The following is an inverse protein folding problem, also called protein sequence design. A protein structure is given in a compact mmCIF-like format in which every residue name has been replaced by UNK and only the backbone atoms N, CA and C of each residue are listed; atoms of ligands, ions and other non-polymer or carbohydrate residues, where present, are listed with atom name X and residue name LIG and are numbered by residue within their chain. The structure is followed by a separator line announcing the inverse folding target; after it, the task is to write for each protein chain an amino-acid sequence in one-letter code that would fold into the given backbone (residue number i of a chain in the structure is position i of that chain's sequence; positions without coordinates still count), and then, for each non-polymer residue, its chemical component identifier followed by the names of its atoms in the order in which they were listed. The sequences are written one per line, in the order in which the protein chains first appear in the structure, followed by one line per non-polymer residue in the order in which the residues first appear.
data_IF_495809487405
#
_entry.id   IF_495809487405
#
_cell.length_a   1.000
_cell.length_b   1.000
_cell.length_c   1.000
_cell.angle_alpha   90.00
_cell.angle_beta   90.00
_cell.angle_gamma   90.00
#
_symmetry.space_group_name_H-M   'P 1'
#
loop_
_entity.id
_entity.type
_entity.pdbx_description
1 polymer ?
#
# COMPACT_ATOMS: atom_id res chain seq x y z
N UNK A 1 -16.60 0.02 -37.58
CA UNK A 1 -16.78 0.94 -36.64
C UNK A 1 -16.98 2.23 -36.59
N UNK A 2 -18.05 2.63 -37.27
CA UNK A 2 -18.38 4.07 -37.37
C UNK A 2 -19.85 4.55 -37.21
N UNK A 3 -20.65 3.57 -37.00
CA UNK A 3 -22.01 4.33 -36.87
C UNK A 3 -22.52 4.26 -35.63
N UNK A 4 -22.02 3.73 -34.51
CA UNK A 4 -22.40 4.08 -33.17
C UNK A 4 -21.39 5.30 -32.34
N UNK A 5 -20.17 5.53 -32.43
CA UNK A 5 -19.80 6.39 -31.33
C UNK A 5 -20.50 7.64 -32.29
N UNK A 6 -20.97 8.24 -33.94
CA UNK A 6 -21.76 9.51 -34.25
C UNK A 6 -22.82 9.44 -33.44
N UNK A 7 -24.16 8.36 -33.26
CA UNK A 7 -24.95 8.50 -32.43
C UNK A 7 -24.68 8.90 -31.03
N UNK A 8 -23.51 8.61 -30.04
CA UNK A 8 -23.41 8.81 -28.76
C UNK A 8 -22.61 10.22 -28.81
N UNK A 9 -22.09 10.69 -29.67
CA UNK A 9 -21.78 12.12 -29.47
C UNK A 9 -22.59 13.12 -29.96
N UNK A 10 -23.75 12.74 -30.31
CA UNK A 10 -24.85 13.62 -30.98
C UNK A 10 -25.78 13.84 -29.79
N UNK A 11 -26.76 12.24 -29.40
CA UNK A 11 -27.63 11.73 -28.38
C UNK A 11 -26.83 12.99 -27.00
N UNK A 12 -25.61 13.09 -27.04
CA UNK A 12 -24.48 13.86 -26.05
C UNK A 12 -24.42 15.20 -26.39
N UNK A 13 -24.49 15.96 -27.28
CA UNK A 13 -24.57 17.23 -27.36
C UNK A 13 -23.60 17.94 -27.79
N UNK A 14 -22.14 16.80 -28.06
CA UNK A 14 -20.81 16.99 -28.35
C UNK A 14 -20.23 16.58 -29.86
N UNK A 15 -21.39 17.37 -30.77
CA UNK A 15 -20.85 17.50 -32.07
C UNK A 15 -20.97 18.64 -32.65
N UNK A 16 -19.95 19.11 -33.48
CA UNK A 16 -19.89 20.37 -33.99
C UNK A 16 -21.36 20.72 -34.75
N UNK A 17 -21.81 22.16 -34.33
CA UNK A 17 -22.90 22.69 -34.74
C UNK A 17 -22.53 23.16 -35.71
N UNK A 18 -23.63 22.57 -37.13
CA UNK A 18 -23.82 23.56 -38.31
C UNK A 18 -25.74 23.46 -38.76
N UNK A 19 -26.08 24.45 -38.31
CA UNK A 19 -27.38 25.41 -38.35
C UNK A 19 -28.28 24.54 -39.30
N UNK A 20 -29.74 24.71 -38.82
CA UNK A 20 -30.89 25.27 -39.58
C UNK A 20 -31.54 24.35 -40.23
N UNK A 21 -33.03 24.41 -39.89
CA UNK A 21 -34.69 24.68 -40.02
C UNK A 21 -34.67 23.55 -40.60
N UNK A 22 -36.04 23.13 -40.03
CA UNK A 22 -37.87 23.15 -39.87
C UNK A 22 -38.61 22.37 -38.86
N UNK A 23 -39.60 23.13 -38.62
CA UNK A 23 -40.17 22.76 -37.79
C UNK A 23 -41.33 21.91 -38.88
N UNK A 24 -41.68 20.49 -38.23
CA UNK A 24 -43.13 19.50 -37.72
C UNK A 24 -42.43 18.29 -37.46
N UNK A 25 -43.49 17.70 -36.44
CA UNK A 25 -43.77 16.28 -36.23
C UNK A 25 -42.52 15.33 -35.87
N UNK A 26 -43.31 15.96 -34.12
CA UNK A 26 -43.26 14.78 -33.06
C UNK A 26 -42.66 13.32 -33.18
N UNK A 27 -41.08 13.53 -32.06
CA UNK A 27 -41.01 12.60 -31.59
C UNK A 27 -40.65 10.67 -32.30
N UNK A 28 -39.99 10.83 -33.54
CA UNK A 28 -38.98 9.68 -33.54
C UNK A 28 -37.62 10.14 -33.74
N UNK A 29 -36.92 9.21 -33.29
CA UNK A 29 -35.16 9.15 -33.50
C UNK A 29 -35.66 9.60 -35.31
N UNK A 30 -34.82 10.74 -35.53
CA UNK A 30 -34.39 10.85 -37.09
C UNK A 30 -33.00 10.05 -37.56
N UNK A 31 -32.59 8.99 -36.95
CA UNK A 31 -31.95 8.40 -37.16
C UNK A 31 -31.66 6.96 -37.09
N UNK A 32 -32.34 6.28 -37.72
CA UNK A 32 -32.62 5.08 -38.39
C UNK A 32 -31.48 4.51 -39.32
N UNK A 33 -30.09 4.45 -38.90
CA UNK A 33 -29.08 3.81 -39.41
C UNK A 33 -29.97 2.54 -40.47
N UNK A 34 -30.15 2.44 -41.59
CA UNK A 34 -31.03 1.52 -42.99
C UNK A 34 -30.17 0.46 -42.99
N UNK A 35 -28.75 0.17 -42.21
CA UNK A 35 -28.11 -1.03 -42.19
C UNK A 35 -28.65 -2.04 -41.79
N UNK A 36 -28.55 -3.18 -42.78
CA UNK A 36 -29.34 -4.64 -42.07
C UNK A 36 -29.17 -5.08 -40.58
N UNK A 37 -27.84 -5.26 -39.89
CA UNK A 37 -27.82 -5.31 -38.45
C UNK A 37 -28.14 -4.30 -37.53
N UNK A 38 -28.35 -2.95 -37.70
CA UNK A 38 -28.56 -2.11 -37.65
C UNK A 38 -30.54 -1.87 -37.06
N UNK A 39 -31.41 -2.18 -38.29
CA UNK A 39 -32.59 -1.99 -37.59
C UNK A 39 -33.08 -3.13 -36.74
N UNK A 40 -32.33 -4.54 -37.11
CA UNK A 40 -32.38 -5.46 -36.39
C UNK A 40 -32.28 -4.90 -34.60
N UNK A 41 -30.97 -5.02 -34.40
CA UNK A 41 -30.69 -4.13 -33.21
C UNK A 41 -31.50 -3.00 -32.28
N UNK A 42 -32.07 -2.03 -33.49
CA UNK A 42 -32.95 -0.89 -33.37
C UNK A 42 -34.25 -1.47 -32.43
N UNK A 43 -34.81 -2.35 -33.21
CA UNK A 43 -36.10 -3.65 -32.85
C UNK A 43 -35.94 -4.52 -31.51
N UNK A 44 -35.04 -4.78 -31.11
CA UNK A 44 -34.75 -5.87 -30.18
C UNK A 44 -34.56 -4.50 -28.93
N UNK A 45 -34.05 -3.74 -28.84
CA UNK A 45 -33.77 -2.31 -27.86
C UNK A 45 -34.97 -1.65 -27.46
N UNK A 46 -36.25 -1.91 -29.07
CA UNK A 46 -37.72 -1.29 -28.54
C UNK A 46 -38.07 -2.01 -27.77
N UNK A 47 -37.86 -3.45 -28.01
CA UNK A 47 -38.61 -4.58 -27.83
C UNK A 47 -38.11 -4.88 -26.42
N UNK A 48 -37.36 -4.54 -25.79
CA UNK A 48 -36.75 -4.75 -24.32
C UNK A 48 -37.16 -3.71 -23.58
N UNK A 49 -37.00 -2.15 -24.30
CA UNK A 49 -38.11 -0.98 -23.36
C UNK A 49 -39.48 -1.35 -23.05
N UNK A 50 -40.02 -2.07 -24.02
CA UNK A 50 -41.26 -1.83 -23.90
C UNK A 50 -41.39 -3.05 -22.77
N UNK A 51 -40.76 -4.40 -23.18
CA UNK A 51 -41.25 -5.39 -21.91
C UNK A 51 -40.53 -4.96 -20.53
N UNK A 52 -39.62 -4.25 -20.99
CA UNK A 52 -39.48 -3.48 -19.16
C UNK A 52 -40.50 -2.84 -18.37
N UNK A 53 -41.18 -2.06 -19.41
CA UNK A 53 -42.23 -1.70 -18.70
C UNK A 53 -43.57 -2.10 -18.15
N UNK A 54 -44.00 -2.88 -19.55
CA UNK A 54 -45.20 -4.10 -18.72
C UNK A 54 -44.51 -4.75 -17.50
N UNK A 55 -43.14 -5.09 -17.29
CA UNK A 55 -42.58 -5.93 -15.73
C UNK A 55 -42.72 -4.97 -15.37
N UNK A 56 -42.07 -3.52 -14.82
CA UNK A 56 -42.58 -2.90 -14.16
C UNK A 56 -43.37 -2.93 -13.90
N UNK A 57 -44.65 -2.13 -14.53
CA UNK A 57 -46.09 -2.27 -13.68
C UNK A 57 -46.33 -3.65 -13.28
N UNK A 58 -46.28 -4.42 -13.64
CA UNK A 58 -46.66 -6.08 -12.99
C UNK A 58 -46.02 -6.33 -12.25
N UNK A 59 -44.74 -5.94 -11.71
CA UNK A 59 -44.48 -6.01 -10.13
C UNK A 59 -44.02 -4.42 -9.04
N UNK A 60 -45.32 -4.09 -9.61
CA UNK A 60 -45.95 -2.76 -8.61
C UNK A 60 -45.55 -1.58 -8.65
N UNK A 61 -44.61 -1.03 -9.94
CA UNK A 61 -44.80 0.43 -10.19
C UNK A 61 -46.18 0.81 -10.60
N UNK A 62 -45.88 2.20 -10.35
CA UNK A 62 -47.34 3.04 -10.68
C UNK A 62 -47.01 3.45 -11.67
N UNK A 63 -46.35 3.96 -12.60
CA UNK A 63 -46.57 3.99 -13.68
C UNK A 63 -45.10 3.62 -14.76
N UNK A 64 -45.04 3.42 -15.91
CA UNK A 64 -43.81 2.89 -16.49
C UNK A 64 -44.34 3.81 -18.35
N UNK A 65 -43.39 3.99 -18.86
CA UNK A 65 -43.23 4.79 -20.22
C UNK A 65 -41.96 4.82 -20.61
N UNK A 66 -42.04 4.52 -22.26
CA UNK A 66 -40.57 4.76 -22.64
C UNK A 66 -40.78 5.81 -23.60
N UNK A 67 -39.56 6.24 -23.69
CA UNK A 67 -39.02 7.24 -24.26
C UNK A 67 -39.69 8.54 -24.11
N UNK A 68 -40.27 8.68 -22.53
CA UNK A 68 -40.07 10.16 -21.78
C UNK A 68 -39.24 10.57 -20.98
N UNK A 69 -39.47 11.97 -20.54
CA UNK A 69 -38.67 13.35 -20.11
C UNK A 69 -38.46 13.40 -18.49
N UNK A 70 -37.57 13.29 -17.69
CA UNK A 70 -37.10 13.71 -16.64
C UNK A 70 -36.34 14.82 -16.15
N UNK A 71 -36.76 16.09 -15.71
CA UNK A 71 -36.31 17.16 -15.91
C UNK A 71 -35.61 17.81 -17.44
N UNK A 72 -36.36 17.37 -18.65
CA UNK A 72 -36.13 17.51 -19.56
C UNK A 72 -35.43 16.90 -20.39
N UNK A 73 -34.66 15.88 -19.67
CA UNK A 73 -33.44 14.72 -20.01
C UNK A 73 -34.43 14.02 -20.55
N UNK A 74 -34.50 13.26 -22.00
CA UNK A 74 -34.54 12.28 -22.86
C UNK A 74 -34.49 10.97 -22.09
N UNK A 75 -35.41 10.05 -21.66
CA UNK A 75 -34.37 8.61 -20.59
C UNK A 75 -35.38 7.22 -21.47
N UNK A 76 -34.97 6.05 -21.67
CA UNK A 76 -35.35 5.26 -23.03
C UNK A 76 -36.62 4.88 -21.70
N UNK A 77 -36.57 4.28 -20.68
CA UNK A 77 -37.88 3.85 -19.50
C UNK A 77 -37.56 4.91 -18.25
N UNK A 78 -39.01 5.75 -18.42
CA UNK A 78 -38.80 6.26 -17.23
C UNK A 78 -40.34 5.51 -16.21
N UNK A 79 -39.78 5.21 -15.03
CA UNK A 79 -40.95 4.95 -13.92
C UNK A 79 -41.10 5.49 -12.95
N UNK A 80 -42.15 5.20 -11.98
CA UNK A 80 -42.33 5.89 -10.79
C UNK A 80 -42.63 4.79 -9.55
N UNK A 81 -42.36 4.89 -8.70
CA UNK A 81 -43.22 4.13 -7.16
C UNK A 81 -43.21 5.31 -6.26
N UNK A 82 -44.51 5.40 -5.70
CA UNK A 82 -44.92 6.34 -4.60
C UNK A 82 -44.29 7.82 -5.20
N UNK A 83 -43.89 8.66 -4.49
CA UNK A 83 -43.38 10.03 -4.97
C UNK A 83 -42.02 10.18 -5.72
N UNK A 84 -40.77 9.28 -5.90
CA UNK A 84 -39.72 8.57 -6.74
C UNK A 84 -40.00 8.27 -8.27
N UNK A 85 -39.13 8.78 -8.81
CA UNK A 85 -39.32 8.52 -10.09
C UNK A 85 -37.70 7.81 -10.41
N UNK A 86 -37.55 6.85 -11.12
CA UNK A 86 -36.36 6.00 -11.73
C UNK A 86 -36.32 6.13 -13.37
N UNK A 87 -34.77 6.29 -14.00
CA UNK A 87 -34.87 6.01 -14.97
C UNK A 87 -33.67 4.78 -15.67
N UNK A 88 -34.62 3.92 -16.65
CA UNK A 88 -33.36 2.73 -17.20
C UNK A 88 -32.92 3.38 -18.80
N UNK A 89 -31.63 3.31 -18.96
CA UNK A 89 -31.12 3.64 -20.09
C UNK A 89 -30.45 2.12 -20.71
N UNK A 90 -31.15 2.23 -22.08
CA UNK A 90 -30.51 1.00 -22.75
C UNK A 90 -29.98 1.30 -24.01
N UNK A 91 -28.75 0.18 -23.56
CA UNK A 91 -27.48 0.85 -25.05
C UNK A 91 -26.87 -0.56 -25.78
N UNK A 92 -27.12 -0.81 -26.85
CA UNK A 92 -26.54 -1.83 -27.84
C UNK A 92 -25.33 -1.77 -28.06
N UNK A 93 -24.31 -1.24 -27.83
CA UNK A 93 -22.87 -0.60 -27.78
C UNK A 93 -22.20 -0.41 -26.77
N UNK A 94 -20.88 -0.34 -26.83
CA UNK A 94 -19.84 0.11 -25.60
C UNK A 94 -20.29 1.55 -25.05
N UNK A 95 -20.43 1.64 -23.59
CA UNK A 95 -20.57 2.28 -22.76
C UNK A 95 -19.01 3.06 -22.52
N UNK A 96 -19.49 4.58 -23.15
CA UNK A 96 -18.42 5.33 -22.47
C UNK A 96 -18.39 5.60 -20.83
N UNK A 97 -17.34 5.42 -20.16
CA UNK A 97 -18.05 5.09 -18.32
C UNK A 97 -18.09 7.15 -18.04
N UNK A 98 -17.00 7.75 -18.83
CA UNK A 98 -17.13 9.61 -18.09
C UNK A 98 -18.44 9.91 -18.34
N UNK A 99 -19.02 9.38 -19.76
CA UNK A 99 -20.29 10.31 -20.12
C UNK A 99 -21.30 10.16 -19.77
N UNK A 100 -21.30 8.60 -19.56
CA UNK A 100 -22.56 7.78 -18.29
C UNK A 100 -22.21 7.93 -17.03
N UNK A 101 -21.55 8.76 -16.59
CA UNK A 101 -21.28 9.26 -15.30
C UNK A 101 -21.88 10.40 -14.64
N UNK A 102 -21.54 11.43 -15.77
CA UNK A 102 -22.44 12.44 -16.16
C UNK A 102 -23.55 12.55 -16.50
N UNK A 103 -24.27 11.92 -17.71
CA UNK A 103 -25.59 11.48 -17.49
C UNK A 103 -26.11 10.96 -16.44
N UNK A 104 -25.75 10.02 -16.15
CA UNK A 104 -26.11 9.88 -14.25
C UNK A 104 -26.51 10.95 -13.35
N UNK A 105 -25.34 11.89 -12.99
CA UNK A 105 -25.34 12.94 -12.35
C UNK A 105 -26.52 14.02 -12.85
N UNK A 106 -26.48 14.60 -14.03
CA UNK A 106 -27.56 15.15 -14.44
C UNK A 106 -29.05 14.58 -14.42
N UNK A 107 -29.57 13.14 -14.23
CA UNK A 107 -30.55 12.68 -14.10
C UNK A 107 -31.29 12.98 -12.50
N UNK A 108 -29.89 12.40 -11.89
CA UNK A 108 -29.79 12.49 -10.80
C UNK A 108 -30.09 14.43 -9.82
N UNK A 109 -29.70 15.17 -10.24
CA UNK A 109 -29.66 16.45 -10.15
C UNK A 109 -31.54 16.80 -10.48
N UNK A 110 -31.68 16.05 -12.14
CA UNK A 110 -33.12 16.42 -12.19
C UNK A 110 -33.96 16.08 -11.30
N UNK A 111 -33.85 15.06 -9.98
CA UNK A 111 -34.76 14.15 -9.30
C UNK A 111 -35.20 13.38 -9.78
N UNK A 112 -34.16 12.05 -10.05
CA UNK A 112 -33.97 10.78 -10.46
C UNK A 112 -33.92 10.28 -9.17
N UNK A 113 -34.47 9.49 -8.27
CA UNK A 113 -34.01 8.47 -7.55
C UNK A 113 -33.20 6.91 -7.35
N UNK A 114 -33.41 6.99 -8.87
CA UNK A 114 -32.27 5.58 -9.47
C UNK A 114 -31.91 5.66 -10.61
N UNK A 115 -31.23 5.50 -11.59
CA UNK A 115 -30.94 4.85 -12.50
C UNK A 115 -30.23 3.60 -12.97
N UNK A 116 -30.39 3.05 -13.99
CA UNK A 116 -30.51 1.83 -14.49
C UNK A 116 -29.49 1.88 -16.21
N UNK A 117 -28.42 1.27 -16.08
CA UNK A 117 -27.97 1.35 -17.35
C UNK A 117 -27.88 -0.30 -17.19
N UNK A 118 -28.60 -0.99 -18.71
CA UNK A 118 -28.50 -2.22 -19.66
C UNK A 118 -27.92 -2.35 -20.37
N UNK A 119 -27.10 -2.70 -20.95
CA UNK A 119 -26.00 -2.42 -21.91
C UNK A 119 -25.20 -4.01 -22.44
N UNK A 120 -24.52 -4.55 -22.89
CA UNK A 120 -23.82 -5.23 -23.86
C UNK A 120 -22.67 -5.68 -21.92
N UNK A 121 -22.50 -7.19 -22.04
CA UNK A 121 -21.13 -7.32 -20.98
C UNK A 121 -19.97 -6.48 -21.07
N UNK A 122 -19.30 -5.37 -20.14
CA UNK A 122 -17.76 -4.76 -20.17
C UNK A 122 -17.90 -4.69 -19.35
N UNK A 123 -16.15 -3.67 -19.03
CA UNK A 123 -15.88 -2.95 -17.99
C UNK A 123 -16.37 -1.95 -16.98
N UNK A 124 -17.72 -1.46 -17.94
CA UNK A 124 -18.62 -0.37 -17.26
C UNK A 124 -19.57 -0.98 -15.84
N UNK A 125 -19.70 -1.89 -16.24
CA UNK A 125 -20.74 -2.66 -15.25
C UNK A 125 -20.68 -2.64 -13.85
N UNK A 126 -19.19 -2.71 -13.20
CA UNK A 126 -19.02 -2.22 -11.76
C UNK A 126 -18.79 -0.46 -11.75
N UNK A 127 -19.38 0.43 -12.65
CA UNK A 127 -18.44 1.84 -12.10
C UNK A 127 -19.55 2.56 -12.30
N UNK A 128 -20.72 1.84 -12.73
CA UNK A 128 -21.45 2.38 -13.24
C UNK A 128 -22.78 1.89 -12.42
N UNK A 129 -24.25 2.36 -12.40
CA UNK A 129 -25.49 1.65 -11.80
C UNK A 129 -25.75 0.99 -12.97
N UNK A 130 -25.01 -0.32 -13.23
CA UNK A 130 -25.70 -0.97 -14.36
C UNK A 130 -25.42 -2.57 -14.41
N UNK A 131 -26.39 -2.92 -14.99
CA UNK A 131 -26.07 -4.36 -15.52
C UNK A 131 -25.72 -4.77 -17.06
N UNK A 132 -24.78 -6.04 -17.38
CA UNK A 132 -24.58 -6.25 -18.23
C UNK A 132 -25.28 -7.40 -18.79
N UNK A 133 -26.00 -7.39 -19.62
CA UNK A 133 -27.02 -7.97 -20.72
C UNK A 133 -26.01 -9.20 -21.54
N UNK A 134 -26.71 -10.59 -21.43
CA UNK A 134 -25.97 -10.96 -22.46
C UNK A 134 -26.29 -11.28 -23.90
N UNK A 135 -27.72 -11.16 -24.18
CA UNK A 135 -28.36 -11.17 -25.22
C UNK A 135 -29.79 -9.74 -24.83
N UNK A 136 -29.82 -8.75 -25.67
CA UNK A 136 -30.91 -7.56 -25.87
C UNK A 136 -31.91 -8.30 -27.12
N UNK A 137 -31.61 -9.24 -27.82
CA UNK A 137 -32.93 -9.93 -28.69
C UNK A 137 -33.25 -10.97 -28.27
N UNK A 138 -33.06 -11.88 -27.09
CA UNK A 138 -33.73 -13.48 -26.76
C UNK A 138 -34.81 -13.74 -27.66
N UNK A 139 -34.80 -14.87 -27.86
CA UNK A 139 -36.16 -15.74 -28.75
C UNK A 139 -37.75 -15.83 -27.76
N UNK A 140 -37.61 -15.42 -26.39
CA UNK A 140 -38.87 -15.91 -25.31
C UNK A 140 -38.34 -14.82 -25.03
N UNK A 141 -37.98 -13.46 -24.73
CA UNK A 141 -37.45 -11.96 -24.06
C UNK A 141 -37.23 -13.09 -22.71
N UNK A 142 -36.80 -13.63 -22.72
CA UNK A 142 -35.81 -14.13 -21.36
C UNK A 142 -34.55 -13.57 -21.01
N UNK A 143 -34.42 -12.72 -20.54
CA UNK A 143 -33.38 -11.64 -20.50
C UNK A 143 -32.32 -12.31 -19.08
N UNK A 144 -31.34 -12.54 -19.62
CA UNK A 144 -30.18 -12.93 -18.90
C UNK A 144 -29.21 -11.95 -18.45
N UNK A 145 -28.73 -11.39 -17.34
CA UNK A 145 -27.83 -10.43 -16.61
C UNK A 145 -26.81 -11.41 -16.27
N UNK A 146 -25.32 -11.23 -16.79
CA UNK A 146 -24.11 -12.11 -17.03
C UNK A 146 -23.14 -11.22 -16.10
N UNK A 147 -23.22 -10.05 -15.89
CA UNK A 147 -22.79 -9.30 -15.32
C UNK A 147 -23.60 -8.33 -14.65
N UNK A 148 -22.76 -7.71 -13.33
CA UNK A 148 -23.25 -6.62 -12.15
C UNK A 148 -24.05 -6.79 -11.06
N UNK A 149 -24.59 -7.92 -10.97
CA UNK A 149 -24.75 -8.60 -10.30
C UNK A 149 -23.79 -9.05 -8.77
N UNK A 150 -23.94 -8.96 -7.32
CA UNK A 150 -22.96 -9.00 -6.50
C UNK A 150 -23.88 -10.50 -5.48
N UNK A 151 -23.20 -10.94 -4.98
CA UNK A 151 -23.47 -11.94 -4.17
C UNK A 151 -22.62 -12.27 -2.82
N UNK A 152 -23.42 -12.75 -1.75
CA UNK A 152 -22.38 -12.41 -0.66
C UNK A 152 -21.33 -14.17 -0.62
N UNK A 153 -20.32 -13.97 -0.65
CA UNK A 153 -18.75 -15.13 -1.04
C UNK A 153 -18.55 -15.41 0.10
N UNK A 154 -17.90 -16.88 0.58
CA UNK A 154 -17.61 -17.47 1.85
C UNK A 154 -17.30 -16.99 2.99
N UNK A 155 -16.68 -15.51 2.82
CA UNK A 155 -16.30 -14.96 3.61
C UNK A 155 -17.47 -13.68 4.02
N UNK A 156 -18.45 -14.24 3.79
CA UNK A 156 -19.45 -12.84 3.36
C UNK A 156 -19.48 -11.38 3.18
N UNK A 157 -18.52 -11.76 2.33
CA UNK A 157 -17.83 -10.32 1.72
C UNK A 157 -18.84 -10.40 -0.02
N UNK A 158 -19.24 -9.01 -0.47
CA UNK A 158 -19.71 -8.79 -1.77
C UNK A 158 -19.02 -9.14 -2.53
N UNK A 159 -18.93 -10.09 -3.45
CA UNK A 159 -18.55 -10.63 -4.77
C UNK A 159 -19.18 -10.47 -5.70
N UNK A 160 -18.60 -11.04 -6.88
CA UNK A 160 -19.59 -10.55 -8.37
C UNK A 160 -20.21 -11.93 -8.42
N UNK A 161 -21.26 -12.16 -8.49
CA UNK A 161 -22.39 -13.36 -8.90
C UNK A 161 -22.03 -14.32 -10.06
N UNK A 162 -21.34 -15.50 -10.01
CA UNK A 162 -20.84 -16.43 -11.01
C UNK A 162 -21.96 -16.86 -12.18
N UNK A 163 -22.83 -16.60 -11.61
CA UNK A 163 -24.35 -17.73 -12.31
C UNK A 163 -25.16 -16.11 -12.57
N UNK A 164 -25.79 -16.52 -14.03
CA UNK A 164 -26.85 -15.68 -14.92
C UNK A 164 -27.90 -15.72 -13.91
N UNK A 165 -28.63 -14.06 -13.81
CA UNK A 165 -29.67 -13.71 -13.29
C UNK A 165 -30.06 -13.23 -14.12
N UNK A 166 -31.60 -13.68 -13.86
CA UNK A 166 -33.03 -13.41 -14.56
C UNK A 166 -32.87 -11.90 -14.27
N UNK A 167 -33.44 -11.26 -15.33
CA UNK A 167 -33.71 -9.57 -15.49
C UNK A 167 -34.44 -9.54 -14.88
N UNK A 168 -35.92 -10.17 -15.13
CA UNK A 168 -37.06 -10.14 -14.33
C UNK A 168 -37.06 -10.60 -12.78
N UNK A 169 -35.95 -11.69 -12.41
CA UNK A 169 -35.97 -11.16 -10.96
C UNK A 169 -35.55 -10.09 -10.58
N UNK A 170 -34.63 -9.46 -11.39
CA UNK A 170 -33.67 -7.97 -10.75
C UNK A 170 -34.97 -7.28 -10.93
N UNK A 171 -35.93 -7.13 -12.01
CA UNK A 171 -37.33 -5.89 -11.72
C UNK A 171 -37.93 -6.22 -10.54
N UNK A 172 -37.83 -6.99 -10.16
CA UNK A 172 -39.00 -7.59 -9.15
C UNK A 172 -38.18 -7.18 -7.92
N UNK A 173 -36.91 -7.26 -7.49
CA UNK A 173 -36.20 -7.04 -6.66
C UNK A 173 -35.85 -5.17 -6.36
N UNK A 174 -35.91 -4.64 -7.64
CA UNK A 174 -35.80 -3.43 -7.66
C UNK A 174 -36.96 -2.70 -7.40
N UNK A 175 -37.74 -3.25 -8.21
CA UNK A 175 -39.65 -2.43 -7.64
C UNK A 175 -39.57 -2.44 -6.08
N UNK A 176 -39.50 -3.99 -5.66
CA UNK A 176 -40.06 -4.12 -4.09
C UNK A 176 -38.88 -3.24 -3.26
N UNK A 177 -37.56 -3.17 -3.70
CA UNK A 177 -36.91 -2.34 -2.54
C UNK A 177 -35.50 -3.29 -2.07
N UNK A 178 -35.85 -4.64 -2.64
CA UNK A 178 -34.92 -5.96 -1.85
C UNK A 178 -33.88 -5.66 -2.22
N UNK A 179 -33.41 -5.16 -3.71
CA UNK A 179 -32.37 -5.22 -4.84
C UNK A 179 -32.05 -3.28 -4.73
N UNK A 180 -30.62 -3.66 -4.34
CA UNK A 180 -30.18 -1.73 -4.34
C UNK A 180 -28.50 -2.06 -4.96
N UNK A 181 -28.12 -0.80 -5.41
CA UNK A 181 -26.58 -0.26 -6.21
C UNK A 181 -25.84 0.10 -4.89
N UNK A 182 -24.85 -0.84 -4.42
CA UNK A 182 -23.64 -0.36 -3.44
C UNK A 182 -22.61 -0.44 -4.02
N UNK A 183 -21.46 0.47 -3.43
CA UNK A 183 -20.16 0.58 -3.56
C UNK A 183 -19.32 -0.83 -2.72
N UNK A 184 -18.95 -1.45 -2.91
CA UNK A 184 -17.95 -2.57 -2.18
C UNK A 184 -16.76 -1.94 -2.49
N UNK A 185 -16.19 -1.33 -3.35
CA UNK A 185 -14.81 -0.64 -2.89
C UNK A 185 -15.17 0.47 -3.51
N UNK A 186 -13.90 1.61 -3.43
CA UNK A 186 -13.87 2.84 -3.08
C UNK A 186 -14.17 3.40 -4.70
N UNK A 187 -13.79 2.25 -5.58
CA UNK A 187 -14.70 2.73 -7.21
C UNK A 187 -15.23 1.84 -7.97
N UNK A 188 -15.08 0.75 -7.14
CA UNK A 188 -16.51 -0.49 -7.65
C UNK A 188 -17.62 -1.06 -6.86
N UNK A 189 -18.64 -1.04 -7.93
CA UNK A 189 -20.05 -1.01 -6.60
C UNK A 189 -20.59 -2.58 -7.78
N UNK A 190 -21.73 -2.70 -7.11
CA UNK A 190 -22.41 -3.71 -7.99
C UNK A 190 -23.78 -3.37 -7.37
N UNK A 191 -24.71 -4.06 -8.11
CA UNK A 191 -26.47 -4.44 -7.24
C UNK A 191 -26.39 -5.70 -6.36
N UNK A 192 -26.80 -5.64 -5.04
CA UNK A 192 -26.90 -7.03 -4.70
C UNK A 192 -28.41 -6.71 -3.98
N UNK A 193 -28.94 -7.88 -2.90
CA UNK A 193 -30.01 -7.99 -2.42
C UNK A 193 -29.65 -6.87 -1.35
N UNK A 194 -30.63 -6.69 -0.30
CA UNK A 194 -29.56 -5.93 0.93
C UNK A 194 -29.76 -6.62 2.07
N UNK A 195 -30.22 -7.64 2.19
CA UNK A 195 -29.79 -8.88 2.73
C UNK A 195 -28.00 -9.21 2.53
N UNK A 196 -27.79 -9.34 1.49
CA UNK A 196 -25.97 -9.74 1.10
C UNK A 196 -25.43 -8.01 1.34
N UNK A 197 -25.75 -7.02 1.47
CA UNK A 197 -25.25 -6.00 1.63
C UNK A 197 -25.01 -5.50 3.47
N UNK A 198 -26.32 -6.17 4.10
CA UNK A 198 -26.23 -5.83 5.20
C UNK A 198 -25.16 -7.46 5.59
N UNK A 199 -24.96 -8.17 5.52
CA UNK A 199 -23.81 -8.81 5.27
C UNK A 199 -22.96 -8.77 5.42
N UNK A 200 -22.71 -8.01 3.98
CA UNK A 200 -21.25 -7.52 3.76
C UNK A 200 -21.27 -6.78 4.79
N UNK A 201 -21.04 -5.83 4.80
CA UNK A 201 -20.95 -4.26 5.90
C UNK A 201 -20.84 -4.99 7.37
N UNK A 202 -21.92 -5.76 8.03
CA UNK A 202 -21.50 -6.74 9.01
C UNK A 202 -19.88 -7.13 8.86
N UNK A 203 -19.84 -7.84 8.01
CA UNK A 203 -18.15 -8.50 7.86
C UNK A 203 -17.21 -7.84 7.68
N UNK A 204 -17.18 -6.50 6.66
CA UNK A 204 -16.40 -5.71 6.94
C UNK A 204 -16.34 -4.69 8.46
N UNK A 205 -17.58 -4.46 8.63
CA UNK A 205 -17.10 -3.81 10.20
C UNK A 205 -16.04 -4.55 11.02
N UNK A 206 -16.38 -5.75 11.32
CA UNK A 206 -15.78 -7.20 11.76
C UNK A 206 -13.88 -7.17 11.49
N UNK A 207 -14.01 -7.01 10.50
CA UNK A 207 -12.47 -7.02 9.72
C UNK A 207 -11.44 -5.81 10.06
N UNK A 208 -12.23 -4.56 10.09
CA UNK A 208 -11.73 -2.93 10.46
C UNK A 208 -11.72 -3.28 11.70
N UNK A 209 -12.29 -3.67 12.40
CA UNK A 209 -12.46 -4.01 13.73
C UNK A 209 -11.03 -4.52 14.38
N UNK A 210 -10.86 -5.83 13.83
CA UNK A 210 -10.04 -6.98 14.07
C UNK A 210 -8.38 -5.76 13.65
N UNK A 211 -8.45 -5.27 12.13
CA UNK A 211 -7.19 -4.56 11.95
C UNK A 211 -6.74 -3.26 13.01
N UNK A 212 -7.77 -2.61 13.81
CA UNK A 212 -7.72 -1.77 14.33
C UNK A 212 -6.93 -2.10 15.55
N UNK A 213 -7.43 -3.27 16.18
CA UNK A 213 -6.48 -4.13 17.67
C UNK A 213 -5.12 -4.43 17.25
N UNK A 214 -5.05 -5.07 16.13
CA UNK A 214 -3.99 -5.29 15.39
C UNK A 214 -2.93 -3.85 15.34
N UNK A 215 -3.02 -3.33 14.70
CA UNK A 215 -2.50 -1.57 14.80
C UNK A 215 -2.19 -1.28 15.61
N UNK A 216 -2.88 -1.52 17.38
CA UNK A 216 -2.82 -1.08 18.52
C UNK A 216 -1.70 -2.06 19.07
N UNK A 217 -1.55 -3.22 19.04
CA UNK A 217 -0.53 -3.92 19.66
C UNK A 217 0.34 -3.68 18.36
N UNK A 218 0.52 -3.64 17.20
CA UNK A 218 1.93 -3.27 16.89
C UNK A 218 2.62 -1.96 17.55
N UNK A 219 1.60 -1.00 17.53
CA UNK A 219 2.54 0.23 17.96
C UNK A 219 2.91 0.21 19.27
N UNK A 220 2.36 -0.69 20.02
CA UNK A 220 2.35 -0.86 21.77
C UNK A 220 3.98 -2.05 21.70
N UNK A 221 3.88 -3.02 21.07
CA UNK A 221 5.07 -3.95 20.26
C UNK A 221 6.56 -2.87 20.16
N UNK A 222 5.89 -1.97 19.27
CA UNK A 222 7.06 -0.90 18.91
C UNK A 222 7.61 0.02 19.71
N UNK A 223 7.00 0.63 20.89
CA UNK A 223 7.31 1.18 22.30
C UNK A 223 7.82 0.57 23.08
N UNK A 224 7.54 -0.99 23.30
CA UNK A 224 8.42 -1.77 23.97
C UNK A 224 9.62 -1.68 23.56
N UNK A 225 10.12 -2.49 22.40
CA UNK A 225 11.06 -2.44 21.47
C UNK A 225 12.17 -1.02 21.05
N UNK A 226 11.61 -0.16 21.81
CA UNK A 226 12.27 1.34 21.40
C UNK A 226 12.62 1.55 23.09
N UNK A 227 11.98 1.56 24.11
CA UNK A 227 12.34 1.36 25.28
C UNK A 227 13.87 0.57 25.90
N UNK A 228 13.59 -1.00 24.98
CA UNK A 228 14.25 -1.91 25.61
C UNK A 228 15.74 -1.72 24.88
N UNK A 229 15.34 -0.71 22.98
CA UNK A 229 16.64 -0.34 22.70
C UNK A 229 17.18 0.34 23.50
N UNK A 230 16.60 1.99 24.31
CA UNK A 230 17.35 2.91 25.34
C UNK A 230 18.06 2.16 26.42
N UNK A 231 17.61 0.95 26.76
CA UNK A 231 17.72 0.62 28.02
C UNK A 231 19.32 0.08 27.46
N UNK A 232 19.63 -0.92 26.31
CA UNK A 232 20.27 -1.56 26.01
C UNK A 232 21.57 -0.56 25.52
N UNK A 233 21.23 0.79 25.05
CA UNK A 233 22.44 1.95 24.62
C UNK A 233 22.43 2.61 26.32
N UNK A 234 21.84 2.52 27.23
CA UNK A 234 22.68 2.93 28.58
C UNK A 234 23.14 1.31 29.02
N UNK A 235 22.97 0.62 28.63
CA UNK A 235 24.05 -0.35 29.15
C UNK A 235 25.46 -0.27 28.63
N UNK A 236 25.86 -0.63 27.35
CA UNK A 236 26.81 -0.53 26.50
C UNK A 236 27.60 0.88 26.74
N UNK A 237 26.56 1.90 26.97
CA UNK A 237 27.30 3.51 27.71
C UNK A 237 28.10 3.09 28.63
N UNK A 238 27.18 2.12 30.33
CA UNK A 238 27.98 2.04 31.34
C UNK A 238 29.18 0.99 31.00
N UNK A 239 29.00 0.24 30.46
CA UNK A 239 30.33 -0.68 30.17
C UNK A 239 31.52 -0.51 29.49
N UNK A 240 30.91 0.76 28.27
CA UNK A 240 32.37 1.34 27.69
C UNK A 240 32.99 2.09 28.63
N UNK A 241 31.91 3.20 29.16
CA UNK A 241 32.67 3.97 30.41
C UNK A 241 34.03 3.11 31.48
N UNK A 242 32.76 1.81 31.69
CA UNK A 242 34.13 1.29 32.74
C UNK A 242 35.12 0.41 31.90
N UNK A 243 35.00 0.03 30.61
CA UNK A 243 36.25 0.02 29.98
C UNK A 243 37.96 0.98 29.61
N UNK A 244 37.34 2.14 29.48
CA UNK A 244 37.68 2.74 29.32
C UNK A 244 38.88 2.87 30.78
N UNK A 245 38.30 2.97 31.65
CA UNK A 245 38.70 3.50 33.09
C UNK A 245 39.50 2.29 33.52
N UNK A 246 39.09 0.94 33.08
CA UNK A 246 40.00 -0.54 33.23
C UNK A 246 41.49 -0.25 32.47
N UNK A 247 41.69 0.27 30.75
CA UNK A 247 42.56 1.05 30.14
C UNK A 247 43.08 1.70 30.85
N UNK A 248 42.94 2.98 31.01
CA UNK A 248 43.64 4.02 31.86
C UNK A 248 44.23 3.15 33.34
N UNK A 249 43.74 2.48 33.97
CA UNK A 249 44.16 1.59 35.28
C UNK A 249 45.20 0.89 34.65
N UNK A 250 45.21 0.35 33.59
CA UNK A 250 46.12 -0.65 33.20
C UNK A 250 47.05 -0.16 32.28
N UNK A 251 47.06 1.42 31.65
CA UNK A 251 47.99 2.06 31.53
C UNK A 251 48.73 2.59 32.73
N UNK A 252 48.41 3.14 33.70
CA UNK A 252 48.91 3.80 34.70
C UNK A 252 49.87 2.62 35.13
N UNK A 253 49.44 1.17 35.28
CA UNK A 253 49.79 0.14 35.87
C UNK A 253 51.28 -0.27 35.08
N UNK A 254 51.11 -0.28 34.33
CA UNK A 254 52.28 -0.35 32.90
C UNK A 254 53.36 0.90 32.87
N UNK A 255 52.84 1.99 32.62
CA UNK A 255 53.56 3.15 33.39
C UNK A 255 54.55 3.11 34.17
N UNK A 256 53.77 2.55 35.79
CA UNK A 256 54.58 2.44 37.14
C UNK A 256 55.44 1.31 37.08
N UNK A 257 55.30 -0.03 35.84
CA UNK A 257 56.52 -0.79 35.44
C UNK A 257 57.29 -0.30 35.01
N UNK A 258 57.36 0.39 33.77
CA UNK A 258 57.83 1.08 33.18
C UNK A 258 58.97 1.71 33.61
N UNK A 259 58.42 2.58 34.78
CA UNK A 259 58.92 3.41 35.93
C UNK A 259 60.25 3.28 36.83
N UNK A 260 59.65 1.81 37.05
CA UNK A 260 60.31 0.71 38.25
C UNK A 260 61.64 -0.04 37.14
N UNK A 261 61.31 -0.19 35.93
CA UNK A 261 62.32 -1.00 35.19
C UNK A 261 63.24 -0.07 35.03
N UNK A 262 63.43 1.19 34.83
CA UNK A 262 64.15 2.50 34.48
C UNK A 262 64.87 2.37 35.72
N UNK A 263 64.10 2.99 36.97
CA UNK A 263 64.95 3.00 38.01
C UNK A 263 66.15 1.53 38.56
N UNK A 264 65.78 0.02 38.03
CA UNK A 264 66.51 -0.87 37.94
C UNK A 264 67.55 -0.82 37.17
N UNK A 265 67.24 -0.27 36.23
CA UNK A 265 68.26 -0.11 34.98
C UNK A 265 69.41 0.46 35.37
N UNK A 266 68.88 1.88 36.29
CA UNK A 266 69.70 2.94 36.80
C UNK A 266 71.29 2.20 37.44
N UNK A 267 70.00 1.48 38.31
CA UNK A 267 71.15 0.86 39.82
C UNK A 267 71.77 0.20 39.17
N UNK A 268 71.45 -0.88 38.18
CA UNK A 268 72.75 -1.94 37.71
C UNK A 268 73.71 -1.27 36.92
N UNK A 269 73.49 0.28 36.45
CA UNK A 269 74.84 0.92 36.13
C UNK A 269 74.98 1.14 36.82
N UNK A 270 75.02 1.90 37.91
CA UNK A 270 75.73 2.06 39.26
C UNK A 270 76.50 1.44 39.83
N UNK A 271 75.99 -0.17 39.71
CA UNK A 271 76.58 -1.21 40.43
C UNK A 271 78.06 -1.98 39.53
N UNK A 272 77.53 -1.57 38.18
CA UNK A 272 78.53 -1.99 37.25
C UNK A 272 79.60 -1.33 37.30
N UNK A 273 79.26 -0.04 37.58
CA UNK A 273 80.37 0.74 37.77
C UNK A 273 81.20 0.84 39.22
N UNK A 274 80.71 0.83 40.04
CA UNK A 274 81.55 0.94 41.25
C UNK A 274 82.03 -0.42 41.46
N UNK A 275 81.45 -1.93 40.75
CA UNK A 275 82.09 -2.87 40.50
C UNK A 275 83.37 -3.10 39.48
N UNK A 276 83.28 -2.13 39.06
CA UNK A 276 84.57 -1.41 37.91
C UNK A 276 85.30 -1.15 38.65
N UNK A 277 85.27 -0.07 39.21
CA UNK A 277 86.45 0.93 40.50
C UNK A 277 86.65 0.40 41.01
N UNK A 278 86.09 -1.12 42.27
CA UNK A 278 86.77 -1.85 42.73
C UNK A 278 87.23 -2.64 41.98
N UNK A 279 87.54 -3.03 41.18
CA UNK A 279 88.58 -3.99 40.50
C UNK A 279 90.02 -3.02 39.84
N UNK A 280 89.45 -2.21 39.66
CA UNK A 280 90.62 -1.30 39.25
C UNK A 280 91.06 -0.70 40.59
N UNK A 281 90.52 -0.56 41.62
CA UNK A 281 91.39 -0.40 43.00
C UNK A 281 92.11 -1.01 43.63
N UNK A 282 91.48 -2.40 43.39
CA UNK A 282 92.30 -3.61 43.99
C UNK A 282 93.37 -4.00 42.43
N UNK A 283 93.65 -3.43 41.27
CA UNK A 283 94.42 -3.80 40.53
C UNK A 283 95.48 -2.54 41.08
N UNK A 284 95.39 -1.53 41.57
CA UNK A 284 96.61 -0.26 41.86
C UNK A 284 97.18 -0.97 42.88
N UNK A 285 96.09 -1.90 44.13
CA UNK A 285 96.61 -2.51 45.26
C UNK A 285 97.84 -3.41 45.32
N UNK A 286 97.48 -4.43 44.22
CA UNK A 286 98.38 -5.71 43.73
C UNK A 286 99.62 -4.47 43.27
N UNK A 287 99.57 -3.20 42.41
CA UNK A 287 100.90 -2.82 41.70
C UNK A 287 101.80 -2.04 42.76
N UNK A 288 101.09 -1.07 43.80
CA UNK A 288 101.96 -1.04 44.85
C UNK A 288 102.36 -2.04 45.50
N UNK A 289 101.73 -3.19 45.92
CA UNK A 289 102.34 -4.24 47.10
C UNK A 289 103.62 -5.29 45.92
N UNK A 290 103.75 -4.76 44.42
CA UNK A 290 104.70 -5.44 43.89
C UNK A 290 105.60 -4.44 44.11
N UNK A 291 105.25 -2.83 43.84
CA UNK A 291 106.20 -1.92 43.98
C UNK A 291 107.01 -2.26 45.36
N UNK A 292 106.45 -2.37 46.08
CA UNK A 292 106.86 -2.47 47.59
C UNK A 292 107.40 -3.77 47.98
N UNK A 293 107.30 -4.61 47.08
CA UNK A 293 108.17 -6.05 47.71
C UNK A 293 109.35 -5.57 46.64
N UNK A 294 109.38 -5.13 45.25
CA UNK A 294 110.49 -5.24 44.69
C UNK A 294 111.53 -3.83 45.72
N UNK A 295 111.15 -3.08 46.60
CA UNK A 295 111.93 -1.78 46.77
C UNK A 295 112.35 -2.73 48.17
N UNK A 296 111.55 -3.56 48.99
CA UNK A 296 112.30 -4.55 49.60
C UNK A 296 113.00 -4.98 49.50
N UNK A 297 113.23 -5.92 48.72
CA UNK A 297 113.84 -6.74 47.70
C UNK A 297 115.32 -5.59 47.26
N UNK A 298 115.27 -4.58 46.69
CA UNK A 298 116.00 -3.67 46.61
C UNK A 298 116.93 -3.16 47.78
N UNK A 299 116.05 -2.97 49.06
CA UNK A 299 117.08 -2.64 50.41
C UNK A 299 117.91 -3.79 51.12
N UNK A 300 117.27 -5.29 50.65
CA UNK A 300 117.26 -6.59 51.51
C UNK A 300 119.18 -6.98 50.37
N UNK A 301 118.96 -6.57 49.19
CA UNK A 301 120.56 -6.38 48.43
C UNK A 301 121.15 -5.61 48.51
N UNK A 302 121.03 -3.98 49.13
CA UNK A 302 121.91 -2.97 49.37
C UNK A 302 122.16 -3.90 50.85
N UNK A 303 121.46 -4.22 51.49
CA UNK A 303 122.14 -4.85 52.89
C UNK A 303 122.89 -5.67 52.73
N UNK A 304 122.58 -6.72 51.92
CA UNK A 304 123.33 -7.42 51.86
C UNK A 304 124.92 -7.79 51.07
N UNK A 305 124.78 -6.69 50.03
CA UNK A 305 126.09 -6.01 49.45
C UNK A 305 127.11 -5.63 50.71
N UNK A 306 126.15 -4.09 51.43
CA UNK A 306 127.14 -3.49 52.36
C UNK A 306 127.29 -4.87 53.31
N UNK A 307 126.90 -5.85 53.88
CA UNK A 307 127.19 -6.92 54.70
C UNK A 307 128.30 -7.80 54.21
N UNK A 308 129.02 -7.43 53.09
CA UNK A 308 130.08 -8.35 52.69
C UNK A 308 130.93 -7.31 52.46
N UNK A 309 130.70 -5.93 52.58
CA UNK A 309 132.25 -5.01 52.38
C UNK A 309 132.80 -5.03 53.75
N UNK A 310 132.60 -5.79 54.68
CA UNK A 310 133.34 -5.85 56.07
C UNK A 310 133.76 -6.95 56.77
#
# INVERSE_FOLDING_TARGET
MGCGRRAVLAELGIGEAADAARGTAIGRSQYSCRCPGCADAQWDVQRLKYWLCARLVEFGADEAEVDQRIGGILVDVRWRRGDRWYAIEVRSGALECTLAREHTDRLRAAGCAGVLWLCPPGYWVRHLPALGVADLGPDACDYLIDTGMLDTDQCGLAAPRRTPFELREFLRGWVSGDIVWGYRDENTGGWARVIDWEQHTRSQATIIARQRQELVNQRTALAVSRTLVRDKQKQIAKLHWRLDRAEQKAQEQADAVAAVNRTLAERHRVEDSLRATIKGLNRTIEHWQLITICAMLLIVTFLAAAMIVR
#
